data_IF_446851245819
#
_entry.id   IF_446851245819
#
_cell.length_a   1.000
_cell.length_b   1.000
_cell.length_c   1.000
_cell.angle_alpha   90.00
_cell.angle_beta   90.00
_cell.angle_gamma   90.00
#
_symmetry.space_group_name_H-M   'P 1'
#
loop_
_entity.id
_entity.type
_entity.pdbx_description
1 polymer ?
#
# COMPACT_ATOMS: atom_id res chain seq x y z
N UNK A 1 -19.19 -11.26 2.62
CA UNK A 1 -18.07 -10.71 3.29
C UNK A 1 -18.11 -9.09 2.78
N UNK A 2 -18.01 -7.73 3.43
CA UNK A 2 -18.35 -6.34 3.65
C UNK A 2 -17.01 -6.15 2.59
N UNK A 3 -17.28 -5.16 1.77
CA UNK A 3 -15.78 -4.43 0.98
C UNK A 3 -15.27 -3.73 1.94
N UNK A 4 -13.80 -4.35 1.56
CA UNK A 4 -12.48 -3.36 2.49
C UNK A 4 -11.67 -2.83 1.60
N UNK A 5 -10.95 -1.92 2.03
CA UNK A 5 -10.30 -1.40 1.05
C UNK A 5 -8.49 -1.99 1.60
N UNK A 6 -7.43 -2.10 1.10
CA UNK A 6 -6.56 -2.20 1.28
C UNK A 6 -5.24 -1.07 0.84
N UNK A 7 -4.28 -0.89 1.92
CA UNK A 7 -3.55 0.05 1.24
C UNK A 7 -1.96 -0.82 1.32
N UNK A 8 -1.14 -0.69 0.23
CA UNK A 8 0.03 -1.14 0.45
C UNK A 8 1.32 -0.05 1.22
N UNK A 9 2.11 -0.84 1.94
CA UNK A 9 2.92 -0.34 3.09
C UNK A 9 3.72 0.98 2.14
N UNK A 10 3.62 1.41 1.44
CA UNK A 10 4.05 2.65 0.37
C UNK A 10 3.00 3.53 -0.05
N UNK A 11 1.91 3.10 0.59
CA UNK A 11 0.80 4.23 0.05
C UNK A 11 0.67 4.26 -1.52
N UNK A 12 0.81 3.99 -2.31
CA UNK A 12 0.73 3.99 -3.81
C UNK A 12 0.00 3.39 -4.44
N UNK A 13 -0.71 2.34 -3.52
CA UNK A 13 -2.08 1.69 -4.17
C UNK A 13 -2.66 1.89 -3.26
N UNK A 14 -4.26 2.40 -3.45
CA UNK A 14 -5.38 2.36 -2.47
C UNK A 14 -6.75 1.70 -3.82
N UNK A 15 -7.10 0.41 -3.10
CA UNK A 15 -8.31 -0.44 -4.10
C UNK A 15 -9.58 -1.27 -2.54
N UNK A 16 -9.87 -1.66 -3.35
CA UNK A 16 -11.33 -2.48 -3.08
C UNK A 16 -10.69 -3.85 -3.36
N UNK A 17 -10.40 -4.64 -2.09
CA UNK A 17 -9.77 -6.26 -2.35
C UNK A 17 -10.73 -6.87 -2.97
N UNK A 18 -10.43 -7.39 -4.49
CA UNK A 18 -11.27 -8.46 -5.04
C UNK A 18 -11.58 -9.80 -4.45
N UNK A 19 -10.64 -10.18 -3.18
CA UNK A 19 -11.04 -11.36 -2.56
C UNK A 19 -12.26 -11.35 -1.72
N UNK A 20 -12.74 -10.15 -1.94
CA UNK A 20 -14.44 -10.30 -0.99
C UNK A 20 -15.34 -11.28 -1.36
N UNK A 21 -15.17 -12.04 -2.59
CA UNK A 21 -16.07 -13.31 -3.28
C UNK A 21 -15.34 -14.72 -2.80
N UNK A 22 -14.15 -14.82 -1.98
CA UNK A 22 -13.47 -15.33 -1.67
C UNK A 22 -13.69 -15.79 -0.34
N UNK A 23 -13.60 -17.37 -0.19
CA UNK A 23 -13.48 -17.48 1.76
C UNK A 23 -12.09 -17.08 2.35
N UNK A 24 -12.54 -16.42 3.44
CA UNK A 24 -11.08 -15.99 4.32
C UNK A 24 -10.32 -17.44 4.40
N UNK A 25 -9.19 -16.85 4.40
CA UNK A 25 -7.90 -18.21 4.90
C UNK A 25 -8.24 -18.63 6.28
N UNK A 26 -8.36 -18.32 7.00
CA UNK A 26 -8.89 -19.00 8.19
C UNK A 26 -9.77 -20.51 8.11
N UNK A 27 -10.87 -20.13 7.38
CA UNK A 27 -11.67 -20.96 6.63
C UNK A 27 -11.65 -21.88 5.53
N UNK A 28 -10.71 -21.77 4.67
CA UNK A 28 -10.11 -22.03 3.64
C UNK A 28 -8.73 -21.45 2.80
N UNK A 29 -7.88 -22.39 2.55
CA UNK A 29 -6.61 -21.80 1.94
C UNK A 29 -6.59 -22.15 0.36
N UNK A 30 -7.19 -22.95 -0.28
CA UNK A 30 -7.41 -23.58 -1.38
C UNK A 30 -6.94 -22.94 -2.46
N UNK A 31 -7.79 -21.43 -2.65
CA UNK A 31 -7.60 -20.03 -3.73
C UNK A 31 -5.90 -20.17 -3.25
N UNK A 32 -5.26 -19.42 -1.59
CA UNK A 32 -4.18 -19.51 -1.75
C UNK A 32 -3.05 -20.19 -2.64
N UNK A 33 -3.32 -21.67 -2.09
CA UNK A 33 -2.65 -22.84 -2.72
C UNK A 33 -2.66 -22.81 -4.35
N UNK A 34 -3.51 -22.33 -4.86
CA UNK A 34 -3.61 -22.41 -6.26
C UNK A 34 -3.01 -20.86 -6.73
N UNK A 35 -2.69 -19.91 -6.39
CA UNK A 35 -2.07 -18.91 -6.42
C UNK A 35 -0.80 -19.13 -6.26
N UNK A 36 -0.51 -19.70 -5.21
CA UNK A 36 1.24 -19.67 -5.29
C UNK A 36 1.55 -21.18 -5.74
N UNK A 37 0.96 -22.13 -6.42
CA UNK A 37 1.51 -22.85 -7.19
C UNK A 37 1.43 -21.98 -8.70
N UNK A 38 0.86 -21.64 -9.34
CA UNK A 38 0.74 -20.63 -10.41
C UNK A 38 1.89 -19.61 -10.41
N UNK A 39 2.16 -19.25 -9.17
CA UNK A 39 3.27 -18.49 -9.06
C UNK A 39 4.73 -19.40 -9.32
N UNK A 40 4.68 -20.17 -8.53
CA UNK A 40 5.92 -20.96 -8.94
C UNK A 40 6.61 -21.67 -9.81
N UNK A 41 5.25 -21.91 -10.51
CA UNK A 41 4.96 -22.83 -11.85
C UNK A 41 5.60 -21.65 -13.29
N UNK A 42 5.46 -20.30 -12.58
CA UNK A 42 6.01 -19.32 -13.65
C UNK A 42 7.32 -19.34 -13.45
N UNK A 43 8.20 -19.54 -12.09
CA UNK A 43 9.52 -19.27 -11.86
C UNK A 43 10.37 -19.26 -13.01
N UNK A 44 9.98 -21.00 -13.04
CA UNK A 44 11.13 -21.37 -13.92
C UNK A 44 11.16 -21.19 -15.07
N UNK A 45 9.89 -20.55 -15.62
CA UNK A 45 9.82 -19.76 -17.33
C UNK A 45 10.77 -18.65 -17.68
N UNK A 46 10.37 -17.80 -16.42
CA UNK A 46 10.73 -16.80 -16.26
C UNK A 46 12.83 -16.48 -16.26
N UNK A 47 13.14 -17.78 -15.58
CA UNK A 47 14.64 -17.94 -14.97
C UNK A 47 14.94 -18.76 -16.73
N UNK A 48 14.22 -19.32 -17.51
CA UNK A 48 14.47 -19.85 -18.72
C UNK A 48 14.77 -18.58 -19.86
N UNK A 49 13.80 -17.56 -19.37
CA UNK A 49 13.83 -16.48 -20.69
C UNK A 49 14.60 -15.55 -20.05
N UNK A 50 15.30 -15.74 -19.00
CA UNK A 50 16.39 -14.54 -18.79
C UNK A 50 17.56 -15.15 -19.15
N UNK A 51 17.64 -16.79 -19.05
CA UNK A 51 18.71 -17.25 -19.67
C UNK A 51 19.10 -17.12 -21.54
N UNK A 52 17.68 -17.35 -21.80
CA UNK A 52 17.78 -16.90 -23.26
C UNK A 52 17.77 -15.67 -23.77
N UNK A 53 17.40 -14.75 -23.32
CA UNK A 53 18.37 -13.34 -23.31
C UNK A 53 19.84 -12.92 -23.05
N UNK A 54 20.12 -13.81 -22.17
CA UNK A 54 21.61 -13.78 -22.05
C UNK A 54 22.21 -14.59 -23.24
N UNK A 55 21.48 -15.60 -23.41
CA UNK A 55 22.34 -16.45 -24.84
C UNK A 55 22.11 -15.68 -26.14
N UNK A 56 21.33 -14.05 -26.36
CA UNK A 56 20.72 -13.73 -27.63
C UNK A 56 19.79 -14.46 -27.93
N UNK A 57 19.17 -14.76 -27.48
CA UNK A 57 18.06 -16.50 -28.35
C UNK A 57 16.86 -15.09 -27.93
N UNK A 58 16.47 -14.75 -27.05
CA UNK A 58 15.48 -13.71 -26.46
C UNK A 58 15.97 -12.16 -26.96
N UNK A 59 15.17 -11.30 -27.41
CA UNK A 59 15.64 -10.00 -27.35
C UNK A 59 14.24 -9.01 -27.32
N UNK A 60 14.88 -8.10 -26.54
CA UNK A 60 13.76 -7.06 -26.54
C UNK A 60 12.88 -6.77 -27.63
N UNK A 61 11.24 -6.18 -27.78
CA UNK A 61 11.27 -5.67 -28.52
C UNK A 61 11.56 -4.41 -29.81
N UNK A 62 11.60 -3.42 -27.90
CA UNK A 62 12.03 -2.15 -28.34
C UNK A 62 12.62 -1.58 -26.98
N UNK A 63 13.27 -0.76 -27.89
CA UNK A 63 14.05 0.07 -26.80
C UNK A 63 13.98 1.14 -26.38
N UNK A 64 13.61 1.26 -24.68
CA UNK A 64 13.60 3.12 -24.30
C UNK A 64 14.63 3.89 -24.42
N UNK A 65 14.09 4.86 -24.67
CA UNK A 65 15.75 5.86 -24.92
C UNK A 65 15.11 6.80 -23.49
N UNK A 66 13.99 7.23 -24.16
CA UNK A 66 13.90 7.74 -22.62
C UNK A 66 12.42 8.50 -22.35
N UNK A 67 11.60 9.22 -21.08
CA UNK A 67 10.29 8.94 -20.94
C UNK A 67 9.47 8.87 -22.45
N UNK A 68 8.48 8.35 -22.53
CA UNK A 68 7.73 8.68 -23.89
C UNK A 68 8.32 7.76 -25.37
N UNK A 69 9.15 7.75 -25.28
CA UNK A 69 10.07 7.63 -26.72
C UNK A 69 10.82 6.06 -26.46
N UNK A 70 10.11 5.47 -27.12
CA UNK A 70 10.79 4.00 -27.98
C UNK A 70 11.21 4.04 -29.18
N UNK A 71 12.39 2.84 -29.61
CA UNK A 71 12.75 2.77 -30.80
C UNK A 71 12.58 0.89 -31.25
N UNK A 72 12.48 0.57 -32.07
CA UNK A 72 12.63 -1.14 -32.38
C UNK A 72 13.58 -1.07 -32.22
N UNK A 73 14.02 -2.26 -31.65
CA UNK A 73 15.24 -3.26 -31.03
C UNK A 73 16.12 -2.86 -32.49
N UNK A 74 16.46 -3.28 -33.27
CA UNK A 74 16.73 -3.55 -34.59
C UNK A 74 17.15 -2.34 -34.98
N UNK A 75 16.59 -1.16 -34.24
CA UNK A 75 17.28 0.60 -34.77
C UNK A 75 18.47 1.03 -34.01
N UNK A 76 18.68 0.13 -32.56
CA UNK A 76 19.41 0.40 -32.01
C UNK A 76 20.76 0.66 -31.78
N UNK A 77 21.50 1.54 -31.51
CA UNK A 77 22.73 0.74 -31.54
C UNK A 77 23.14 -0.20 -30.79
N UNK A 78 24.45 -0.98 -31.06
CA UNK A 78 24.83 -1.90 -29.90
C UNK A 78 24.92 -2.05 -28.77
N UNK A 79 25.28 -0.71 -27.79
CA UNK A 79 25.75 -0.13 -26.73
C UNK A 79 23.81 -0.28 -26.46
N UNK A 80 22.91 0.01 -27.46
CA UNK A 80 21.37 0.12 -26.59
C UNK A 80 20.95 -0.83 -26.65
N UNK A 81 20.91 -1.53 -27.35
CA UNK A 81 20.62 -3.08 -27.82
C UNK A 81 20.95 -4.09 -26.35
N UNK A 82 22.46 -3.83 -26.05
CA UNK A 82 22.82 -4.56 -25.08
C UNK A 82 22.36 -3.91 -23.77
N UNK A 83 22.26 -2.70 -23.62
CA UNK A 83 21.50 -2.51 -22.25
C UNK A 83 20.08 -2.59 -22.27
N UNK A 84 19.06 -2.18 -23.64
CA UNK A 84 18.03 -3.48 -23.21
C UNK A 84 18.14 -4.77 -22.97
N UNK A 85 19.22 -5.56 -23.88
CA UNK A 85 19.02 -7.00 -23.19
C UNK A 85 19.16 -7.44 -21.49
N UNK A 86 20.74 -6.66 -21.24
CA UNK A 86 21.16 -6.52 -19.50
C UNK A 86 19.36 -5.58 -18.79
N UNK A 87 18.81 -5.32 -19.32
CA UNK A 87 17.66 -4.66 -18.44
C UNK A 87 16.35 -5.50 -18.37
N UNK A 88 16.37 -6.17 -19.65
CA UNK A 88 15.66 -7.10 -20.12
C UNK A 88 15.55 -8.55 -19.05
N UNK A 89 17.06 -8.92 -18.67
CA UNK A 89 17.21 -10.23 -18.34
C UNK A 89 17.37 -9.65 -16.92
N UNK A 90 17.59 -8.63 -16.21
CA UNK A 90 17.60 -7.65 -14.80
C UNK A 90 15.94 -8.05 -14.35
N UNK A 91 15.51 -7.95 -15.52
CA UNK A 91 13.64 -7.35 -14.64
C UNK A 91 13.16 -8.54 -14.90
N UNK A 92 13.64 -10.32 -15.74
CA UNK A 92 13.12 -11.26 -15.45
C UNK A 92 13.34 -11.85 -14.08
N UNK A 93 14.74 -12.01 -14.02
CA UNK A 93 15.64 -12.17 -12.45
C UNK A 93 15.16 -11.63 -11.19
N UNK A 94 14.74 -10.82 -11.41
CA UNK A 94 13.57 -9.15 -10.56
C UNK A 94 12.46 -10.18 -9.85
N UNK A 95 11.90 -10.25 -11.09
CA UNK A 95 10.41 -11.22 -11.16
C UNK A 95 10.51 -12.61 -10.46
N UNK A 96 11.08 -13.31 -11.18
CA UNK A 96 11.43 -14.49 -10.49
C UNK A 96 11.43 -14.33 -8.94
N UNK A 97 12.25 -13.95 -8.62
CA UNK A 97 12.80 -13.44 -6.77
C UNK A 97 11.80 -13.01 -6.25
N UNK A 98 11.26 -12.09 -7.10
CA UNK A 98 10.22 -11.26 -5.96
C UNK A 98 8.40 -12.34 -6.26
N UNK A 99 8.59 -12.94 -7.31
CA UNK A 99 7.55 -14.33 -7.55
C UNK A 99 7.88 -15.24 -6.43
N UNK A 100 8.97 -15.98 -5.85
CA UNK A 100 9.18 -16.66 -4.81
C UNK A 100 9.31 -16.13 -3.66
N UNK A 101 9.73 -15.31 -2.92
CA UNK A 101 9.18 -14.18 -1.53
C UNK A 101 8.02 -13.86 -1.18
N UNK A 102 6.83 -13.35 -2.69
CA UNK A 102 5.64 -13.88 -2.47
C UNK A 102 4.99 -15.11 -2.40
N UNK A 103 5.79 -15.81 -2.89
CA UNK A 103 4.70 -17.39 -2.32
C UNK A 103 5.46 -17.72 -1.30
N UNK A 104 6.23 -17.80 -0.98
CA UNK A 104 6.48 -18.21 0.13
C UNK A 104 5.92 -17.37 0.99
N UNK A 105 5.78 -15.96 1.10
CA UNK A 105 4.88 -14.90 2.41
C UNK A 105 3.86 -15.42 2.58
N UNK A 106 3.01 -15.55 1.16
CA UNK A 106 1.41 -16.20 1.11
C UNK A 106 1.63 -17.51 1.69
N UNK A 107 2.38 -18.37 1.53
CA UNK A 107 2.24 -20.08 2.05
C UNK A 107 2.54 -19.87 3.35
N UNK A 108 3.55 -19.03 4.20
CA UNK A 108 3.68 -18.65 5.54
C UNK A 108 1.98 -18.06 6.12
N UNK A 109 1.72 -17.09 5.43
CA UNK A 109 0.39 -16.09 5.85
C UNK A 109 -0.67 -17.79 5.94
N UNK A 110 -0.95 -17.74 5.13
CA UNK A 110 -2.06 -19.26 5.17
C UNK A 110 -1.79 -20.37 5.98
N UNK A 111 -0.44 -20.67 6.22
CA UNK A 111 -0.02 -21.31 7.60
C UNK A 111 -0.62 -21.26 8.71
N UNK A 112 -0.08 -20.26 9.12
CA UNK A 112 -0.48 -19.04 9.95
C UNK A 112 -2.02 -18.44 10.25
N UNK A 113 -2.76 -18.40 9.53
CA UNK A 113 -4.30 -18.03 9.67
C UNK A 113 -4.88 -18.92 9.33
N UNK A 114 -5.03 -20.12 8.92
CA UNK A 114 -6.17 -21.52 8.15
C UNK A 114 -6.32 -21.86 9.80
N UNK A 115 -7.38 -22.12 10.08
CA UNK A 115 -7.89 -23.03 11.62
C UNK A 115 -7.95 -22.01 12.70
N UNK A 116 -7.35 -20.95 12.84
CA UNK A 116 -7.89 -20.20 13.46
C UNK A 116 -9.02 -19.52 13.49
N UNK A 117 -9.64 -19.13 14.63
CA UNK A 117 -11.35 -17.97 15.20
C UNK A 117 -10.83 -16.99 14.76
N UNK A 118 -12.35 -16.43 14.03
CA UNK A 118 -12.06 -14.95 13.24
C UNK A 118 -12.99 -14.76 14.90
N UNK A 119 -11.67 -13.40 14.85
CA UNK A 119 -12.29 -12.46 15.45
C UNK A 119 -13.24 -11.43 15.14
N UNK A 120 -14.05 -10.72 15.72
CA UNK A 120 -15.10 -10.05 15.49
C UNK A 120 -14.02 -8.67 15.92
N UNK A 121 -13.45 -7.63 15.18
CA UNK A 121 -12.49 -6.49 15.81
C UNK A 121 -13.90 -5.57 15.83
N UNK A 122 -14.36 -5.21 16.84
CA UNK A 122 -15.51 -4.10 17.16
C UNK A 122 -14.58 -2.56 16.12
N UNK A 123 -15.62 -2.34 15.63
CA UNK A 123 -15.94 -1.08 15.07
C UNK A 123 -15.28 -0.25 15.79
N UNK A 124 -14.00 0.24 15.17
CA UNK A 124 -13.45 1.56 16.03
C UNK A 124 -14.62 2.68 16.04
N UNK A 125 -15.10 3.25 16.93
CA UNK A 125 -16.10 4.37 16.60
C UNK A 125 -15.28 5.34 15.76
N UNK A 126 -16.16 6.08 14.99
CA UNK A 126 -15.36 6.79 14.12
C UNK A 126 -15.52 7.99 14.79
N UNK A 127 -13.89 8.95 14.53
CA UNK A 127 -13.55 9.73 15.57
C UNK A 127 -14.14 10.84 15.38
N UNK A 128 -14.83 11.41 16.78
CA UNK A 128 -15.54 12.50 17.20
C UNK A 128 -15.34 13.66 16.16
N UNK A 129 -16.52 13.90 15.48
CA UNK A 129 -16.42 14.98 14.59
C UNK A 129 -16.35 16.44 15.02
N UNK A 130 -15.45 17.51 14.95
CA UNK A 130 -15.18 18.24 15.50
C UNK A 130 -15.59 19.65 14.12
N UNK A 131 -16.71 20.31 15.18
CA UNK A 131 -17.40 21.52 15.11
C UNK A 131 -16.94 23.18 15.25
N UNK A 132 -16.59 24.11 13.99
CA UNK A 132 -16.86 25.24 14.66
C UNK A 132 -17.80 25.40 15.66
N UNK A 133 -17.03 26.11 16.89
CA UNK A 133 -18.00 26.76 18.36
C UNK A 133 -17.81 25.63 19.22
N UNK A 134 -17.05 24.33 18.95
CA UNK A 134 -16.91 23.48 20.15
C UNK A 134 -15.51 23.95 21.38
N UNK A 135 -16.17 23.86 22.08
CA UNK A 135 -15.33 23.88 23.15
C UNK A 135 -14.29 22.88 23.98
N UNK A 136 -13.12 23.22 24.28
CA UNK A 136 -12.60 22.13 25.34
C UNK A 136 -11.81 23.14 26.43
N UNK A 137 -11.62 22.09 27.09
CA UNK A 137 -10.28 22.74 28.65
C UNK A 137 -9.34 21.79 28.67
N UNK A 138 -8.64 22.57 28.99
CA UNK A 138 -7.46 21.75 29.30
C UNK A 138 -6.48 23.36 30.34
N UNK A 139 -6.24 22.63 31.74
CA UNK A 139 -5.16 23.29 32.49
C UNK A 139 -5.93 24.29 32.76
N UNK A 140 -7.68 24.70 32.79
CA UNK A 140 -7.49 25.73 32.89
C UNK A 140 -7.93 27.10 32.03
N UNK A 141 -7.24 26.56 30.61
CA UNK A 141 -8.03 27.33 29.19
C UNK A 141 -9.04 26.70 28.79
N UNK A 142 -10.12 27.56 28.34
CA UNK A 142 -11.13 26.98 27.42
C UNK A 142 -10.77 27.39 26.02
N UNK A 143 -10.42 26.60 25.15
CA UNK A 143 -10.25 26.28 23.64
C UNK A 143 -11.75 26.44 22.54
N UNK A 144 -12.01 27.60 22.17
CA UNK A 144 -12.86 27.72 21.34
C UNK A 144 -12.61 27.01 19.49
N UNK A 145 -13.21 26.05 18.97
CA UNK A 145 -12.77 25.87 17.79
C UNK A 145 -13.32 27.19 16.69
N UNK A 146 -12.22 27.62 16.00
CA UNK A 146 -12.81 28.45 14.93
C UNK A 146 -12.94 27.99 13.25
N UNK A 147 -11.66 27.37 13.31
CA UNK A 147 -11.74 26.50 11.92
C UNK A 147 -11.00 25.12 12.31
N UNK A 148 -11.99 24.29 11.29
CA UNK A 148 -10.57 22.65 11.01
C UNK A 148 -10.38 22.63 9.46
N UNK A 149 -8.77 22.06 9.51
CA UNK A 149 -8.11 22.69 8.90
C UNK A 149 -7.71 21.23 8.22
N UNK A 150 -7.58 20.04 7.24
CA UNK A 150 -7.25 18.62 7.28
C UNK A 150 -6.87 18.10 8.53
N UNK A 151 -5.74 18.26 9.37
CA UNK A 151 -5.34 17.92 10.76
C UNK A 151 -5.62 18.38 11.63
N UNK A 152 -5.85 19.59 11.35
CA UNK A 152 -5.28 21.09 12.09
C UNK A 152 -6.83 21.48 12.62
N UNK A 153 -7.13 21.77 14.29
CA UNK A 153 -7.96 22.56 15.23
C UNK A 153 -7.76 24.19 15.37
N UNK A 154 -7.93 25.28 14.38
CA UNK A 154 -7.23 26.41 14.87
C UNK A 154 -8.37 26.94 15.78
N UNK A 155 -8.03 27.71 16.77
CA UNK A 155 -8.83 27.96 18.14
C UNK A 155 -8.80 29.39 18.40
N UNK A 156 -9.71 29.42 19.58
CA UNK A 156 -9.21 30.70 20.13
C UNK A 156 -9.20 30.58 21.94
N UNK A 157 -8.18 30.47 22.17
CA UNK A 157 -8.17 30.44 23.91
C UNK A 157 -8.00 31.17 24.65
N UNK A 158 -8.95 31.03 26.23
CA UNK A 158 -9.00 32.00 26.81
C UNK A 158 -8.53 31.40 28.18
N UNK A 159 -7.50 32.23 29.08
CA UNK A 159 -7.06 32.08 30.18
C UNK A 159 -7.42 33.51 31.29
N UNK A 160 -8.38 33.10 31.99
CA UNK A 160 -8.89 34.45 32.56
C UNK A 160 -9.13 35.55 31.46
N UNK A 161 -8.61 36.87 31.60
CA UNK A 161 -8.73 37.90 30.88
C UNK A 161 -7.81 38.11 29.88
N UNK A 162 -7.01 36.96 29.79
CA UNK A 162 -6.06 36.73 28.11
C UNK A 162 -6.61 35.79 26.89
N UNK A 163 -6.89 36.20 25.89
CA UNK A 163 -7.46 35.73 25.34
C UNK A 163 -6.27 35.33 23.94
N UNK A 164 -5.43 34.23 23.14
CA UNK A 164 -4.87 33.75 22.12
C UNK A 164 -5.34 33.31 21.05
N UNK A 165 -4.60 33.28 19.66
CA UNK A 165 -5.15 32.54 18.93
C UNK A 165 -3.89 31.27 18.28
N UNK A 166 -4.31 30.14 17.88
CA UNK A 166 -3.43 29.00 18.04
C UNK A 166 -4.04 27.98 16.91
N UNK A 167 -3.30 27.14 17.13
CA UNK A 167 -3.87 25.74 16.53
C UNK A 167 -3.86 24.46 17.38
N UNK A 168 -4.08 23.28 17.01
CA UNK A 168 -4.00 22.05 17.90
C UNK A 168 -4.14 21.03 16.45
N UNK A 169 -3.24 20.27 16.69
CA UNK A 169 -3.99 18.62 16.24
C UNK A 169 -5.28 17.98 16.46
N UNK A 170 -6.08 17.83 15.89
CA UNK A 170 -7.36 16.96 15.55
C UNK A 170 -7.47 16.01 16.80
N UNK A 171 -6.15 14.95 16.70
CA UNK A 171 -5.87 14.04 18.20
C UNK A 171 -5.93 14.74 19.21
N UNK A 172 -4.99 15.63 19.77
CA UNK A 172 -5.06 16.35 20.96
C UNK A 172 -6.03 16.93 21.36
N UNK A 173 -6.49 18.02 20.36
CA UNK A 173 -8.13 17.95 20.52
C UNK A 173 -9.14 17.10 21.29
N UNK A 174 -9.29 16.45 20.65
CA UNK A 174 -10.51 15.11 21.29
C UNK A 174 -10.27 14.41 22.62
N UNK A 175 -8.35 14.84 22.93
CA UNK A 175 -8.17 14.61 24.22
C UNK A 175 -8.27 14.89 25.54
N UNK A 176 -9.19 16.38 24.82
CA UNK A 176 -8.83 17.57 25.74
C UNK A 176 -10.81 17.20 26.57
N UNK A 177 -10.94 17.52 27.73
CA UNK A 177 -12.32 17.65 28.43
C UNK A 177 -12.97 18.98 27.53
N UNK A 178 -14.46 17.91 27.52
CA UNK A 178 -15.61 18.62 27.02
C UNK A 178 -15.92 19.94 28.05
N UNK A 179 -15.96 21.44 27.86
CA UNK A 179 -16.72 22.23 28.42
C UNK A 179 -17.93 21.78 29.06
#
# INVERSE_FOLDING_TARGET
>A
MSKHGYTVDNGWFQGVCSGRNHVPLQVSRAHTDIIVAQVRDDIPKLIADAEGVKAGVITPKTIKLRIGFEIPFAEGSERQQMTACNSLEWSLRSRARSGEQFADSMEALATKLHGTTLIEVAKKEAPEYISVGDQKSDNGTIYTCTSVEGARVYHKAQKGDKTFKGWTGCQAWRKMEAV
#
